data_IF_054248048505
#
_entry.id   IF_054248048505
#
_cell.length_a   1.000
_cell.length_b   1.000
_cell.length_c   1.000
_cell.angle_alpha   90.00
_cell.angle_beta   90.00
_cell.angle_gamma   90.00
#
_symmetry.space_group_name_H-M   'P 1'
#
loop_
_entity.id
_entity.type
_entity.pdbx_description
1 polymer ?
#
# COMPACT_ATOMS: atom_id res chain seq x y z
N UNK A 1 -42.08 -6.14 -45.73
CA UNK A 1 -42.24 -5.49 -44.88
C UNK A 1 -42.68 -5.82 -43.48
N UNK A 2 -43.86 -6.33 -43.49
CA UNK A 2 -44.86 -6.68 -42.71
C UNK A 2 -44.14 -7.46 -41.56
N UNK A 3 -43.49 -8.70 -41.75
CA UNK A 3 -42.91 -9.95 -40.74
C UNK A 3 -41.94 -9.02 -40.32
N UNK A 4 -41.19 -8.61 -40.70
CA UNK A 4 -39.95 -7.51 -40.09
C UNK A 4 -40.70 -6.74 -38.57
N UNK A 5 -41.58 -6.02 -38.63
CA UNK A 5 -41.96 -5.03 -37.97
C UNK A 5 -42.65 -6.08 -36.37
N UNK A 6 -43.48 -7.30 -37.02
CA UNK A 6 -43.56 -8.13 -36.52
C UNK A 6 -43.00 -9.06 -35.38
N UNK A 7 -41.43 -9.06 -35.78
CA UNK A 7 -40.61 -9.76 -35.32
C UNK A 7 -39.68 -8.44 -34.10
N UNK A 8 -39.86 -7.10 -34.60
CA UNK A 8 -39.62 -5.95 -33.56
C UNK A 8 -40.48 -5.74 -33.01
N UNK A 9 -41.47 -5.80 -32.79
CA UNK A 9 -42.03 -6.18 -31.91
C UNK A 9 -42.80 -6.95 -30.89
N UNK A 10 -42.10 -8.28 -31.37
CA UNK A 10 -41.90 -9.04 -30.41
C UNK A 10 -40.46 -8.91 -29.66
N UNK A 11 -39.81 -8.52 -30.03
CA UNK A 11 -38.37 -8.44 -29.12
C UNK A 11 -38.50 -7.43 -28.74
N UNK A 12 -39.08 -6.25 -28.83
CA UNK A 12 -39.93 -5.36 -27.96
C UNK A 12 -40.30 -5.28 -26.64
N UNK A 13 -41.54 -6.57 -26.91
CA UNK A 13 -42.36 -6.97 -25.85
C UNK A 13 -41.02 -7.62 -24.33
N UNK A 14 -40.53 -8.71 -25.29
CA UNK A 14 -39.91 -9.31 -24.47
C UNK A 14 -38.61 -8.13 -23.71
N UNK A 15 -37.93 -7.20 -24.62
CA UNK A 15 -36.99 -6.12 -23.43
C UNK A 15 -38.28 -5.44 -22.50
N UNK A 16 -39.54 -5.33 -22.78
CA UNK A 16 -39.98 -4.80 -22.04
C UNK A 16 -40.28 -5.63 -20.82
N UNK A 17 -40.85 -6.97 -20.98
CA UNK A 17 -41.14 -7.93 -20.08
C UNK A 17 -39.92 -8.05 -19.31
N UNK A 18 -38.79 -8.33 -19.47
CA UNK A 18 -37.45 -8.19 -18.99
C UNK A 18 -37.46 -7.07 -17.88
N UNK A 19 -37.13 -6.07 -18.85
CA UNK A 19 -37.01 -4.43 -17.65
C UNK A 19 -38.45 -4.40 -16.51
N UNK A 20 -39.79 -4.87 -17.17
CA UNK A 20 -40.91 -4.86 -16.04
C UNK A 20 -40.45 -5.51 -14.55
N UNK A 21 -40.05 -6.72 -15.04
CA UNK A 21 -39.65 -7.83 -14.08
C UNK A 21 -38.58 -8.08 -13.29
N UNK A 22 -37.41 -7.10 -13.78
CA UNK A 22 -36.23 -6.48 -12.94
C UNK A 22 -36.77 -5.61 -12.27
N UNK A 23 -37.46 -4.10 -12.40
CA UNK A 23 -37.64 -3.76 -11.58
C UNK A 23 -38.32 -3.74 -10.73
N UNK A 24 -40.06 -4.49 -10.92
CA UNK A 24 -40.72 -5.48 -10.09
C UNK A 24 -39.86 -6.27 -9.06
N UNK A 25 -39.02 -7.05 -9.07
CA UNK A 25 -38.28 -7.83 -8.27
C UNK A 25 -37.09 -6.74 -7.66
N UNK A 26 -36.62 -5.82 -7.84
CA UNK A 26 -36.17 -4.86 -7.45
C UNK A 26 -36.72 -4.22 -5.96
N UNK A 27 -38.21 -3.76 -6.51
CA UNK A 27 -38.60 -3.34 -5.43
C UNK A 27 -39.08 -4.07 -4.70
N UNK A 28 -39.66 -5.41 -4.47
CA UNK A 28 -39.93 -5.84 -4.04
C UNK A 28 -38.62 -6.30 -3.14
N UNK A 29 -37.37 -6.87 -3.58
CA UNK A 29 -36.32 -6.38 -2.40
C UNK A 29 -36.18 -5.47 -1.66
N UNK A 30 -36.52 -4.21 -2.18
CA UNK A 30 -36.10 -3.06 -1.53
C UNK A 30 -37.25 -2.81 -0.15
N UNK A 31 -38.47 -3.85 -0.52
CA UNK A 31 -39.24 -3.74 0.76
C UNK A 31 -38.86 -5.18 1.42
N UNK A 32 -38.49 -5.75 1.11
CA UNK A 32 -38.07 -6.76 2.01
C UNK A 32 -37.97 -6.80 3.49
N UNK A 33 -38.07 -7.34 4.21
CA UNK A 33 -37.78 -6.53 5.74
C UNK A 33 -36.48 -7.38 6.21
N UNK A 34 -35.64 -8.08 5.78
CA UNK A 34 -34.30 -8.33 5.45
C UNK A 34 -33.77 -7.59 5.19
N UNK A 35 -34.00 -6.95 4.34
CA UNK A 35 -33.43 -5.21 3.28
C UNK A 35 -33.33 -4.02 4.04
N UNK A 36 -34.75 -4.63 4.96
CA UNK A 36 -34.87 -2.74 5.35
C UNK A 36 -34.01 -3.03 6.80
N UNK A 37 -33.71 -4.58 7.62
CA UNK A 37 -33.08 -3.80 8.43
C UNK A 37 -31.68 -4.22 8.27
N UNK A 38 -30.58 -4.72 7.00
CA UNK A 38 -29.66 -4.31 6.24
C UNK A 38 -29.35 -3.02 6.07
N UNK A 39 -30.10 -2.00 5.53
CA UNK A 39 -29.90 -0.61 5.32
C UNK A 39 -29.84 0.50 6.71
N UNK A 40 -30.86 -0.63 7.84
CA UNK A 40 -30.62 0.47 8.78
C UNK A 40 -29.36 0.27 9.62
N UNK A 41 -28.60 -1.19 9.75
CA UNK A 41 -27.53 -1.58 10.37
C UNK A 41 -25.91 -0.68 9.34
N UNK A 42 -26.62 -0.83 7.95
CA UNK A 42 -25.22 -0.68 7.10
C UNK A 42 -24.53 0.76 7.72
N UNK A 43 -24.61 1.93 8.34
CA UNK A 43 -23.73 2.88 8.58
C UNK A 43 -23.25 2.93 9.55
N UNK A 44 -23.48 1.77 10.73
CA UNK A 44 -22.42 1.45 11.38
C UNK A 44 -21.01 0.62 10.72
N UNK A 45 -21.37 0.32 9.46
CA UNK A 45 -19.77 -0.23 9.17
C UNK A 45 -19.20 0.48 7.65
N UNK A 46 -19.80 1.88 7.63
CA UNK A 46 -19.50 2.83 6.49
C UNK A 46 -18.14 3.58 7.10
N UNK A 47 -16.88 3.92 6.13
CA UNK A 47 -16.31 3.87 6.63
C UNK A 47 -15.33 5.14 5.22
N UNK A 48 -15.54 5.96 5.22
CA UNK A 48 -15.44 6.66 3.97
C UNK A 48 -13.94 6.26 3.68
N UNK A 49 -13.89 6.28 2.59
CA UNK A 49 -12.30 6.43 1.66
C UNK A 49 -11.96 7.74 1.90
N UNK A 50 -10.64 7.79 1.66
CA UNK A 50 -9.74 8.93 1.56
C UNK A 50 -8.86 8.40 0.78
N UNK A 51 -8.81 9.71 -0.11
CA UNK A 51 -8.05 9.75 -1.36
C UNK A 51 -6.42 10.43 -1.35
N UNK A 52 -6.19 9.82 -2.21
CA UNK A 52 -4.77 10.37 -2.59
C UNK A 52 -4.25 11.87 -2.01
N UNK A 53 -3.43 12.17 -1.84
CA UNK A 53 -2.77 13.74 -1.87
C UNK A 53 -2.19 14.18 -2.91
N UNK A 54 -2.20 14.48 -3.48
CA UNK A 54 -1.54 14.56 -5.54
C UNK A 54 -1.35 16.45 -5.31
N UNK A 55 0.22 16.12 -5.68
CA UNK A 55 0.82 17.67 -6.31
C UNK A 55 1.07 17.18 -7.72
N UNK A 56 1.55 18.30 -8.64
CA UNK A 56 2.36 18.41 -9.94
C UNK A 56 3.44 16.77 -9.65
N UNK A 57 4.51 17.01 -8.32
CA UNK A 57 5.40 15.58 -8.75
C UNK A 57 5.82 15.19 -7.83
N UNK A 58 4.69 14.86 -6.60
CA UNK A 58 4.77 14.08 -5.72
C UNK A 58 2.96 13.15 -5.11
N UNK A 59 2.91 12.31 -4.32
CA UNK A 59 2.06 11.65 -3.71
C UNK A 59 1.87 11.03 -2.57
N UNK A 60 0.93 11.05 -1.50
CA UNK A 60 0.45 10.33 -0.60
C UNK A 60 -0.32 9.57 -0.75
N UNK A 61 -0.57 8.60 -0.31
CA UNK A 61 -1.43 7.25 -1.00
C UNK A 61 -2.67 7.71 -0.66
N UNK A 62 -3.64 7.19 -0.90
CA UNK A 62 -5.48 7.40 -0.16
C UNK A 62 -5.44 6.24 1.08
N UNK A 63 -6.61 5.50 1.48
CA UNK A 63 -6.92 4.99 2.20
C UNK A 63 -8.69 4.27 1.52
N UNK A 64 -8.57 3.25 1.70
CA UNK A 64 -10.15 2.46 1.22
C UNK A 64 -10.96 2.58 2.48
N UNK A 65 -12.04 2.91 1.93
CA UNK A 65 -13.54 2.85 2.65
C UNK A 65 -13.49 1.24 2.41
N UNK A 66 -14.94 1.69 3.41
CA UNK A 66 -16.04 0.22 3.37
C UNK A 66 -17.48 0.49 3.26
N UNK A 67 -17.85 -0.75 3.10
CA UNK A 67 -19.47 -0.47 2.95
C UNK A 67 -20.41 -1.65 2.85
N UNK A 68 -21.14 -1.89 3.47
CA UNK A 68 -21.88 -2.97 2.92
C UNK A 68 -22.73 -3.57 2.07
N UNK A 69 -22.26 -4.46 1.26
CA UNK A 69 -22.90 -4.90 -0.08
C UNK A 69 -24.18 -5.42 0.42
N UNK A 70 -24.89 -4.84 0.37
CA UNK A 70 -26.63 -4.81 0.53
C UNK A 70 -27.29 -5.98 -0.31
N UNK A 71 -26.66 -6.06 -1.65
CA UNK A 71 -26.96 -7.41 -2.46
C UNK A 71 -26.51 -8.45 -1.89
N UNK A 72 -25.19 -8.97 -2.02
CA UNK A 72 -25.06 -9.64 -1.48
C UNK A 72 -24.91 -10.31 0.14
N UNK A 73 -25.13 -9.52 0.66
CA UNK A 73 -25.81 -9.91 2.17
C UNK A 73 -27.57 -9.96 2.17
N UNK A 74 -28.32 -9.70 1.52
CA UNK A 74 -29.49 -9.95 1.57
C UNK A 74 -29.39 -11.23 0.76
N UNK A 75 -28.72 -11.71 -0.26
CA UNK A 75 -29.18 -13.03 -0.76
C UNK A 75 -28.04 -13.94 -0.50
N UNK A 76 -27.84 -14.14 1.11
CA UNK A 76 -26.71 -15.09 1.98
C UNK A 76 -28.08 -14.75 2.93
N UNK A 77 -29.16 -14.06 3.41
CA UNK A 77 -29.64 -14.14 4.51
C UNK A 77 -31.15 -14.72 3.68
N UNK A 78 -31.23 -14.15 3.03
CA UNK A 78 -32.76 -14.80 2.24
C UNK A 78 -33.06 -16.00 2.32
N UNK A 79 -31.50 -16.45 2.21
CA UNK A 79 -31.50 -17.99 1.91
C UNK A 79 -31.73 -19.07 3.28
N UNK A 80 -31.73 -18.00 4.41
CA UNK A 80 -31.81 -18.55 5.87
C UNK A 80 -33.16 -18.11 6.11
N UNK A 81 -33.62 -17.08 5.40
CA UNK A 81 -35.46 -16.73 5.75
C UNK A 81 -35.26 -15.39 7.32
N UNK A 82 -34.10 -15.46 7.50
CA UNK A 82 -34.09 -14.30 8.78
C UNK A 82 -32.87 -13.43 8.65
N UNK A 83 -32.82 -12.17 9.17
CA UNK A 83 -32.12 -10.91 9.06
C UNK A 83 -30.66 -11.81 10.46
N UNK A 84 -29.24 -12.07 10.17
CA UNK A 84 -28.15 -11.61 10.75
C UNK A 84 -26.98 -11.41 10.56
N UNK A 85 -26.64 -9.81 11.27
CA UNK A 85 -25.65 -8.94 11.63
C UNK A 85 -24.37 -9.83 11.32
N UNK A 86 -24.26 -11.08 11.25
CA UNK A 86 -22.76 -11.79 10.77
C UNK A 86 -22.76 -12.22 9.50
N UNK A 87 -23.72 -11.89 8.98
CA UNK A 87 -23.53 -12.37 7.73
C UNK A 87 -23.61 -11.47 6.61
N UNK A 88 -23.64 -9.99 7.27
CA UNK A 88 -23.62 -9.10 6.28
C UNK A 88 -22.07 -9.35 5.62
N UNK A 89 -22.41 -8.67 4.08
CA UNK A 89 -20.93 -8.84 3.38
C UNK A 89 -20.52 -7.17 3.33
N UNK A 90 -18.94 -6.93 3.75
CA UNK A 90 -18.36 -5.85 3.67
C UNK A 90 -17.44 -5.81 2.71
N UNK A 91 -17.30 -5.14 1.72
CA UNK A 91 -16.72 -4.65 0.34
C UNK A 91 -16.11 -3.41 0.52
N UNK A 92 -14.93 -3.13 0.16
CA UNK A 92 -13.82 -2.04 0.37
C UNK A 92 -14.77 -0.69 -0.65
N UNK A 93 -14.24 0.09 -0.75
CA UNK A 93 -14.49 1.47 -1.65
C UNK A 93 -12.87 1.86 -1.75
N UNK A 94 -12.57 1.59 -2.89
CA UNK A 94 -11.20 2.18 -3.42
C UNK A 94 -10.96 3.64 -3.60
N UNK A 95 -9.99 4.41 -3.53
CA UNK A 95 -10.29 5.87 -3.43
C UNK A 95 -9.64 5.76 -5.17
N UNK A 96 -10.28 6.26 -5.81
CA UNK A 96 -10.20 6.78 -7.33
C UNK A 96 -8.83 7.27 -8.06
N UNK A 97 -7.69 7.47 -6.84
CA UNK A 97 -6.73 8.22 -7.60
C UNK A 97 -5.53 7.02 -6.59
N UNK A 98 -5.54 6.19 -7.45
CA UNK A 98 -4.68 4.51 -6.75
C UNK A 98 -3.23 5.18 -6.90
N UNK A 99 -2.45 4.85 -5.81
CA UNK A 99 -1.06 4.59 -5.94
C UNK A 99 -0.37 3.89 -7.08
N UNK A 100 -0.85 2.85 -7.82
CA UNK A 100 0.00 1.85 -8.74
C UNK A 100 -0.56 2.67 -9.87
N UNK A 101 -1.11 3.79 -10.23
CA UNK A 101 -1.29 4.56 -11.39
C UNK A 101 -0.78 6.10 -11.68
N UNK A 102 0.33 6.44 -10.55
CA UNK A 102 0.85 7.50 -10.16
C UNK A 102 2.31 6.97 -9.70
N UNK A 103 3.25 5.77 -10.61
CA UNK A 103 4.61 6.00 -10.44
C UNK A 103 5.75 6.99 -10.79
N UNK A 104 5.18 7.81 -11.56
CA UNK A 104 5.36 9.25 -12.23
C UNK A 104 5.72 10.06 -11.15
N UNK A 105 5.29 10.00 -10.18
CA UNK A 105 5.24 11.15 -8.63
C UNK A 105 6.28 9.95 -7.68
N UNK A 106 6.50 10.95 -6.75
CA UNK A 106 7.23 10.87 -5.85
C UNK A 106 6.68 10.68 -4.69
N UNK A 107 7.28 9.59 -3.82
CA UNK A 107 6.63 9.21 -2.66
C UNK A 107 6.95 9.86 -1.70
N UNK A 108 6.34 10.69 -1.10
CA UNK A 108 7.18 11.50 0.61
C UNK A 108 6.42 11.15 1.46
N UNK A 109 5.60 10.24 1.54
CA UNK A 109 4.86 9.95 3.13
C UNK A 109 4.08 8.91 3.00
N UNK A 110 3.73 7.93 4.07
CA UNK A 110 2.54 7.39 3.61
C UNK A 110 0.99 8.07 4.13
N UNK A 111 0.12 7.01 4.43
CA UNK A 111 -0.78 8.11 4.77
C UNK A 111 -1.18 8.49 6.48
N UNK A 112 -1.29 9.67 6.68
CA UNK A 112 -1.40 10.14 7.61
C UNK A 112 -2.20 9.67 8.85
N UNK A 113 -3.06 9.36 8.58
CA UNK A 113 -4.26 8.73 9.34
C UNK A 113 -4.13 7.07 9.88
N UNK A 114 -2.97 6.61 9.75
CA UNK A 114 -2.34 5.35 9.94
C UNK A 114 -1.15 5.69 11.07
N UNK A 115 -1.41 4.93 12.07
CA UNK A 115 -0.58 5.29 13.17
C UNK A 115 1.24 4.54 12.98
N UNK A 116 1.54 4.44 11.66
CA UNK A 116 2.61 3.80 10.90
C UNK A 116 3.61 4.53 10.31
N UNK A 117 4.60 3.72 10.80
CA UNK A 117 5.94 4.66 9.85
C UNK A 117 6.91 3.58 9.17
N UNK A 118 7.67 4.05 8.34
CA UNK A 118 8.44 2.54 8.06
C UNK A 118 10.36 3.33 7.47
N UNK A 119 10.89 2.41 7.77
CA UNK A 119 12.03 2.51 8.54
C UNK A 119 12.85 2.18 6.93
N UNK A 120 13.87 3.01 6.18
CA UNK A 120 14.79 2.86 5.62
C UNK A 120 16.30 2.28 5.70
N UNK A 121 16.81 1.19 5.85
CA UNK A 121 18.09 1.43 5.75
C UNK A 121 18.87 1.24 4.61
N UNK A 122 19.90 2.25 4.70
CA UNK A 122 20.97 2.45 3.08
C UNK A 122 22.40 1.64 3.54
N UNK A 123 21.81 0.18 2.91
CA UNK A 123 23.43 -0.51 2.55
C UNK A 123 23.82 -0.58 1.64
N UNK A 124 25.19 -0.67 1.83
CA UNK A 124 26.31 -0.25 0.40
C UNK A 124 27.59 -1.25 1.12
N UNK A 125 27.60 -1.95 1.86
CA UNK A 125 28.52 -2.86 2.51
C UNK A 125 28.29 -3.91 3.19
N UNK A 126 28.93 -4.81 3.44
CA UNK A 126 28.78 -5.70 4.78
C UNK A 126 28.88 -5.47 5.90
N UNK A 127 28.74 -4.32 6.28
CA UNK A 127 29.40 -4.18 7.71
C UNK A 127 28.11 -3.55 8.75
N UNK A 128 27.43 -3.88 9.53
CA UNK A 128 26.80 -3.67 10.19
C UNK A 128 25.60 -4.05 9.72
N UNK A 129 25.00 -5.12 9.07
CA UNK A 129 23.97 -5.42 8.23
C UNK A 129 23.37 -6.96 9.51
N UNK A 130 24.24 -7.55 9.74
CA UNK A 130 23.87 -8.71 10.58
C UNK A 130 23.16 -8.00 11.90
N UNK A 131 23.99 -7.36 12.53
CA UNK A 131 24.17 -6.54 13.80
C UNK A 131 22.28 -5.77 13.68
N UNK A 132 22.05 -5.20 12.44
CA UNK A 132 20.79 -4.40 11.75
C UNK A 132 19.46 -5.68 12.57
N UNK A 133 19.88 -6.75 11.32
CA UNK A 133 19.03 -7.77 10.97
C UNK A 133 18.53 -8.62 12.66
N UNK A 134 19.78 -8.84 13.62
CA UNK A 134 19.54 -9.09 14.40
C UNK A 134 18.79 -8.06 15.79
N UNK A 135 18.95 -6.82 15.66
CA UNK A 135 18.06 -6.06 15.83
C UNK A 135 16.43 -5.65 15.95
N UNK A 136 16.71 -5.80 14.41
CA UNK A 136 15.21 -5.82 14.10
C UNK A 136 14.22 -7.60 14.31
N UNK A 137 14.90 -8.58 14.38
CA UNK A 137 14.50 -9.27 14.79
C UNK A 137 13.86 -9.76 16.41
N UNK A 138 15.15 -9.18 16.99
CA UNK A 138 14.99 -8.90 18.57
C UNK A 138 13.49 -7.93 18.66
N UNK A 139 13.37 -7.21 18.42
CA UNK A 139 12.20 -6.11 18.50
C UNK A 139 11.09 -6.42 17.37
N UNK A 140 11.17 -7.52 16.82
CA UNK A 140 9.94 -8.03 16.01
C UNK A 140 9.41 -7.20 14.82
N UNK A 141 10.08 -6.45 14.29
CA UNK A 141 10.50 -5.13 13.11
C UNK A 141 10.62 -6.02 12.03
N UNK A 142 9.71 -5.39 11.03
CA UNK A 142 9.81 -5.65 9.77
C UNK A 142 10.04 -3.97 8.90
N UNK A 143 11.11 -4.39 8.32
CA UNK A 143 11.67 -2.88 7.97
C UNK A 143 12.02 -3.20 6.35
N UNK A 144 12.82 -2.02 5.78
CA UNK A 144 12.82 -1.87 4.20
C UNK A 144 15.08 -1.66 4.21
N UNK A 145 15.26 -2.30 3.35
CA UNK A 145 16.61 -2.84 3.51
C UNK A 145 16.57 -2.83 1.95
N UNK A 146 17.08 -1.21 1.86
CA UNK A 146 17.69 -0.67 0.51
C UNK A 146 19.05 -1.02 -0.07
N UNK A 147 19.41 -1.63 -0.94
CA UNK A 147 20.96 -1.73 -1.11
C UNK A 147 21.36 -1.84 -2.45
N UNK A 148 22.84 -1.58 -2.83
CA UNK A 148 23.63 -1.56 -3.92
C UNK A 148 23.78 -2.83 -4.67
N UNK A 149 23.85 -2.42 -6.14
CA UNK A 149 24.29 -3.72 -6.96
C UNK A 149 25.42 -4.45 -6.52
N UNK A 150 26.84 -3.73 -6.05
CA UNK A 150 27.51 -4.72 -5.23
C UNK A 150 27.50 -5.52 -4.16
N UNK A 151 26.59 -4.67 -3.53
CA UNK A 151 26.16 -5.69 -2.14
C UNK A 151 25.27 -6.97 -2.42
N UNK A 152 24.55 -6.39 -3.45
CA UNK A 152 23.29 -7.30 -3.98
C UNK A 152 24.34 -8.77 -4.41
N UNK A 153 25.16 -8.77 -5.29
CA UNK A 153 25.59 -9.33 -6.25
C UNK A 153 26.79 -10.49 -5.50
N UNK A 154 27.08 -9.70 -4.57
CA UNK A 154 28.30 -10.74 -3.48
C UNK A 154 27.57 -11.59 -2.53
N UNK A 155 26.12 -11.10 -2.14
CA UNK A 155 25.65 -11.37 -0.80
C UNK A 155 24.15 -12.20 -1.22
N UNK A 156 23.89 -12.74 -2.01
CA UNK A 156 22.75 -13.86 -2.06
C UNK A 156 21.99 -14.74 -1.09
N UNK A 157 22.73 -15.69 -0.48
CA UNK A 157 22.44 -15.57 0.32
C UNK A 157 21.88 -14.85 1.39
N UNK A 158 22.72 -14.17 1.88
CA UNK A 158 22.09 -12.92 2.62
C UNK A 158 20.48 -12.16 2.23
N UNK A 159 20.92 -11.75 0.87
CA UNK A 159 19.41 -11.21 0.05
C UNK A 159 18.38 -12.35 0.19
N UNK A 160 18.40 -13.45 0.11
CA UNK A 160 17.69 -14.60 0.44
C UNK A 160 16.61 -14.37 1.77
N UNK A 161 17.71 -14.33 3.05
CA UNK A 161 17.55 -14.24 4.20
C UNK A 161 16.43 -12.96 4.33
N UNK A 162 17.25 -11.70 3.84
CA UNK A 162 16.53 -10.11 3.86
C UNK A 162 14.99 -10.33 3.71
N UNK A 163 14.66 -11.25 2.24
CA UNK A 163 13.37 -10.91 1.59
C UNK A 163 12.22 -11.49 2.35
N UNK A 164 12.84 -12.69 3.05
CA UNK A 164 12.08 -13.45 3.61
C UNK A 164 10.86 -12.58 4.81
N UNK A 165 11.90 -11.53 5.56
CA UNK A 165 11.18 -10.95 6.34
C UNK A 165 11.31 -9.04 6.33
N UNK A 166 11.74 -9.00 5.35
CA UNK A 166 12.14 -6.93 4.88
C UNK A 166 11.90 -6.90 3.34
N UNK A 167 11.56 -5.81 3.32
CA UNK A 167 11.61 -5.23 1.54
C UNK A 167 12.91 -4.56 1.10
N UNK A 168 13.23 -5.53 -0.18
CA UNK A 168 14.70 -5.26 -0.60
C UNK A 168 14.50 -4.00 -1.65
N UNK A 169 15.09 -2.86 -1.53
CA UNK A 169 15.01 -1.46 -2.52
C UNK A 169 15.94 -1.67 -3.44
N UNK A 170 15.74 -1.14 -4.55
CA UNK A 170 17.12 -0.63 -5.57
C UNK A 170 17.94 0.33 -5.33
N UNK A 171 19.26 0.58 -4.92
CA UNK A 171 20.07 1.87 -4.87
C UNK A 171 20.67 1.80 -6.07
N UNK A 172 20.39 0.74 -7.12
CA UNK A 172 21.42 0.52 -8.32
C UNK A 172 23.18 0.64 -7.90
N UNK A 173 23.51 1.13 -8.51
CA UNK A 173 25.34 1.60 -8.26
C UNK A 173 25.24 2.89 -7.44
N UNK A 174 25.54 3.08 -6.48
CA UNK A 174 25.49 3.85 -5.56
C UNK A 174 24.53 5.24 -6.08
N UNK A 175 23.07 4.81 -6.18
CA UNK A 175 22.39 5.64 -6.77
C UNK A 175 22.17 6.36 -7.84
N UNK A 176 22.91 5.97 -8.91
CA UNK A 176 23.20 5.94 -10.53
C UNK A 176 22.42 4.96 -11.39
N UNK A 177 20.84 5.08 -11.17
CA UNK A 177 19.85 4.79 -12.00
C UNK A 177 20.13 4.72 -13.21
N UNK A 178 20.97 5.03 -13.93
CA UNK A 178 21.29 5.27 -15.31
C UNK A 178 22.66 4.12 -16.01
N UNK A 179 23.00 3.53 -14.49
CA UNK A 179 23.53 2.25 -14.77
C UNK A 179 22.69 0.73 -14.98
N UNK A 180 23.61 0.34 -16.01
CA UNK A 180 22.58 -1.20 -16.22
C UNK A 180 22.64 -2.34 -15.03
N UNK A 181 22.69 -1.77 -14.12
CA UNK A 181 23.00 -2.69 -12.50
C UNK A 181 21.12 -2.51 -12.36
N UNK A 182 20.98 -1.30 -12.89
CA UNK A 182 19.49 -0.67 -11.92
C UNK A 182 18.39 -1.99 -12.48
N UNK A 183 18.69 -2.37 -13.88
CA UNK A 183 18.07 -3.05 -14.51
C UNK A 183 17.71 -4.48 -14.24
N UNK A 184 19.21 -5.17 -14.91
CA UNK A 184 18.72 -6.28 -13.85
C UNK A 184 18.73 -6.92 -12.45
N UNK A 185 19.08 -6.06 -11.31
CA UNK A 185 18.93 -5.67 -10.00
C UNK A 185 16.90 -5.63 -9.98
N UNK A 186 16.38 -4.98 -10.59
CA UNK A 186 15.02 -4.56 -10.86
C UNK A 186 13.98 -6.25 -11.27
N UNK A 187 15.02 -6.84 -12.15
CA UNK A 187 14.58 -8.40 -12.75
C UNK A 187 14.51 -9.22 -11.45
N UNK A 188 14.90 -9.00 -10.44
CA UNK A 188 15.59 -10.44 -9.38
C UNK A 188 14.69 -9.81 -8.34
N UNK A 189 14.88 -8.28 -7.74
CA UNK A 189 13.75 -7.94 -6.79
C UNK A 189 12.45 -8.17 -6.86
N UNK A 190 11.92 -7.93 -8.00
CA UNK A 190 10.15 -8.11 -8.62
C UNK A 190 9.92 -9.31 -8.33
N UNK A 191 10.61 -10.69 -8.09
CA UNK A 191 10.48 -11.60 -7.46
C UNK A 191 9.91 -12.06 -5.92
N UNK A 192 10.23 -10.64 -4.93
CA UNK A 192 10.41 -10.72 -3.53
C UNK A 192 8.92 -9.45 -3.11
N UNK A 193 9.28 -8.33 -4.01
CA UNK A 193 8.20 -7.14 -3.83
C UNK A 193 8.53 -6.76 -4.79
N UNK A 194 7.50 -5.30 -4.65
CA UNK A 194 7.38 -4.24 -6.03
C UNK A 194 9.14 -3.46 -5.53
N UNK A 195 9.32 -2.64 -6.95
CA UNK A 195 10.44 -2.04 -6.75
C UNK A 195 10.89 -0.85 -6.71
N UNK A 196 11.44 0.00 -5.39
CA UNK A 196 11.34 0.74 -5.10
C UNK A 196 12.74 1.50 -5.06
N UNK A 197 12.76 3.12 -5.59
CA UNK A 197 14.23 3.51 -5.84
C UNK A 197 13.92 4.43 -4.79
N UNK A 198 15.20 5.16 -4.54
CA UNK A 198 15.43 5.51 -3.03
C UNK A 198 16.04 7.37 -4.14
N UNK A 199 16.03 8.58 -3.21
CA UNK A 199 16.33 9.83 -3.54
C UNK A 199 15.93 10.50 -2.20
N UNK A 200 17.35 10.96 -1.79
CA UNK A 200 16.95 12.02 -0.99
C UNK A 200 16.09 13.24 -1.52
N UNK A 201 16.06 14.06 -2.34
CA UNK A 201 15.28 15.20 -2.67
C UNK A 201 14.27 14.41 -3.96
N UNK A 202 13.81 15.71 -4.59
CA UNK A 202 12.46 15.70 -5.65
C UNK A 202 13.85 15.56 -7.09
N UNK A 203 14.27 14.62 -7.23
CA UNK A 203 15.60 14.56 -8.45
C UNK A 203 14.14 13.98 -9.77
N UNK A 204 13.87 14.92 -10.81
CA UNK A 204 12.88 14.25 -11.81
C UNK A 204 13.89 13.37 -12.88
N UNK A 205 15.39 13.39 -12.64
CA UNK A 205 15.88 12.40 -13.80
C UNK A 205 15.57 11.17 -12.70
N UNK A 206 15.66 10.71 -11.92
CA UNK A 206 16.03 9.93 -10.92
C UNK A 206 14.02 9.36 -11.00
N UNK A 207 13.07 10.22 -10.95
CA UNK A 207 11.61 10.23 -11.25
C UNK A 207 11.33 9.48 -12.47
N UNK A 208 12.09 9.77 -13.74
CA UNK A 208 11.53 9.58 -15.13
C UNK A 208 11.94 7.96 -14.90
N UNK A 209 13.42 7.74 -14.44
CA UNK A 209 14.22 6.74 -15.09
C UNK A 209 13.29 5.48 -14.54
N UNK A 210 12.92 5.79 -12.92
CA UNK A 210 12.20 4.56 -12.36
C UNK A 210 11.00 4.20 -12.56
N UNK A 211 10.25 5.53 -13.05
CA UNK A 211 8.96 5.58 -13.32
C UNK A 211 8.85 4.70 -14.86
N UNK A 212 9.53 4.93 -15.75
CA UNK A 212 9.89 4.22 -17.57
C UNK A 212 10.09 2.78 -17.07
N UNK A 213 10.29 1.88 -15.83
CA UNK A 213 11.25 1.08 -15.78
C UNK A 213 10.00 0.28 -14.39
N UNK A 214 8.89 1.27 -14.25
CA UNK A 214 7.36 0.69 -13.38
C UNK A 214 7.87 0.36 -11.76
N UNK A 215 9.22 1.11 -11.65
CA UNK A 215 9.41 1.50 -10.10
C UNK A 215 8.66 2.59 -9.51
N UNK A 216 8.97 2.28 -7.87
CA UNK A 216 8.32 3.82 -7.56
C UNK A 216 9.35 4.21 -6.85
N UNK A 217 9.54 5.40 -6.84
CA UNK A 217 11.05 6.43 -6.33
C UNK A 217 10.15 6.80 -4.60
N UNK A 218 10.95 6.78 -3.80
CA UNK A 218 10.25 7.26 -2.33
C UNK A 218 11.23 8.16 -2.21
N UNK A 219 11.13 9.52 -1.32
CA UNK A 219 11.57 10.39 -0.82
C UNK A 219 11.18 10.73 0.71
N UNK A 220 12.72 9.99 1.47
CA UNK A 220 11.87 10.11 3.04
C UNK A 220 11.82 11.00 3.45
N UNK A 221 10.75 11.18 4.65
CA UNK A 221 10.94 12.52 5.54
C UNK A 221 11.48 12.46 6.50
N UNK A 222 12.65 11.84 6.85
CA UNK A 222 13.70 12.31 7.82
C UNK A 222 14.51 11.66 7.25
N UNK A 223 15.85 12.13 6.96
CA UNK A 223 17.39 11.67 7.03
C UNK A 223 17.82 11.25 7.89
N UNK A 224 18.46 10.38 8.65
CA UNK A 224 19.38 10.23 9.77
C UNK A 224 20.84 9.89 9.61
N UNK A 225 22.02 10.63 9.43
CA UNK A 225 23.21 10.50 9.22
C UNK A 225 23.35 10.00 10.43
N UNK A 226 23.24 10.59 11.92
CA UNK A 226 23.58 10.31 13.05
C UNK A 226 22.52 10.55 13.68
N UNK A 227 23.20 10.49 15.29
CA UNK A 227 21.98 10.76 16.19
C UNK A 227 20.39 10.16 16.19
N UNK A 228 20.16 9.07 15.40
CA UNK A 228 19.06 8.46 15.51
C UNK A 228 18.05 8.63 16.79
N UNK A 229 18.45 8.84 18.15
CA UNK A 229 17.28 8.85 19.28
C UNK A 229 17.02 10.00 19.16
N UNK A 230 17.67 11.32 19.35
CA UNK A 230 17.58 12.67 18.84
C UNK A 230 16.87 12.96 17.67
N UNK A 231 17.17 12.55 16.72
CA UNK A 231 16.08 12.92 15.41
C UNK A 231 14.40 12.46 15.77
N UNK A 232 14.54 11.26 16.37
CA UNK A 232 12.83 10.97 16.09
C UNK A 232 12.57 11.09 17.78
N UNK A 233 12.99 11.85 18.40
CA UNK A 233 12.68 12.48 19.77
C UNK A 233 12.12 13.96 19.41
N UNK A 234 12.65 14.40 18.42
CA UNK A 234 12.69 15.63 18.26
C UNK A 234 11.05 15.88 17.14
N UNK A 235 11.07 14.86 15.98
CA UNK A 235 10.17 14.71 15.54
C UNK A 235 9.57 13.39 14.70
N UNK A 236 8.38 13.35 14.89
CA UNK A 236 8.11 11.27 14.24
C UNK A 236 6.37 11.80 14.26
N UNK A 237 6.18 11.68 13.44
CA UNK A 237 4.47 11.81 12.89
C UNK A 237 4.30 10.55 11.84
N UNK A 238 2.84 10.55 12.02
CA UNK A 238 1.83 9.03 11.05
C UNK A 238 2.57 9.15 9.83
N UNK A 239 2.87 7.84 9.18
CA UNK A 239 3.32 8.13 7.73
C UNK A 239 4.80 8.12 7.44
N UNK A 240 5.10 8.66 8.58
CA UNK A 240 6.93 8.95 8.03
C UNK A 240 7.85 8.10 7.62
N UNK A 241 8.73 8.13 6.41
CA UNK A 241 9.61 7.16 5.71
C UNK A 241 10.82 8.20 6.24
N UNK A 242 11.34 6.81 7.19
CA UNK A 242 12.81 7.29 7.62
C UNK A 242 13.90 6.61 7.09
N UNK A 243 14.88 7.26 7.07
CA UNK A 243 15.82 6.55 6.54
C UNK A 243 17.44 6.79 7.06
N UNK A 244 17.61 5.69 6.83
CA UNK A 244 18.89 5.53 8.24
C UNK A 244 20.19 5.54 7.56
N UNK A 245 21.37 6.00 7.75
CA UNK A 245 22.84 5.13 7.01
C UNK A 245 22.81 4.68 8.26
N UNK A 246 23.65 3.57 7.56
CA UNK A 246 24.09 2.48 8.31
C UNK A 246 25.67 2.55 8.43
N UNK A 247 25.95 3.23 9.66
CA UNK A 247 27.12 3.30 10.53
C UNK A 247 27.25 2.77 11.79
N UNK A 248 28.17 2.85 12.69
CA UNK A 248 28.28 2.33 14.30
C UNK A 248 27.47 3.54 15.09
N UNK A 249 27.60 4.46 15.04
CA UNK A 249 26.67 5.57 15.62
C UNK A 249 25.06 4.96 15.42
N UNK A 250 24.84 5.10 14.55
CA UNK A 250 23.46 5.03 13.88
C UNK A 250 22.48 3.27 14.64
N UNK A 251 23.54 2.34 14.75
CA UNK A 251 23.55 1.27 15.01
C UNK A 251 23.36 0.67 16.75
N UNK A 252 24.55 1.51 17.06
CA UNK A 252 24.56 1.58 18.40
C UNK A 252 23.33 2.23 19.57
N UNK A 253 22.95 2.67 18.99
CA UNK A 253 21.36 3.72 19.27
C UNK A 253 19.58 3.15 18.62
N UNK A 254 20.00 1.86 17.52
CA UNK A 254 18.73 1.63 17.03
C UNK A 254 17.93 1.21 17.74
N UNK A 255 18.44 0.53 18.43
CA UNK A 255 17.40 -0.68 19.43
C UNK A 255 16.23 0.68 20.13
N UNK A 256 17.53 1.51 21.05
CA UNK A 256 16.52 2.66 21.57
C UNK A 256 16.03 3.59 20.86
N UNK A 257 16.04 3.46 19.84
CA UNK A 257 14.84 4.82 18.63
C UNK A 257 13.82 3.58 18.34
N UNK A 258 14.25 2.13 18.01
CA UNK A 258 12.96 1.36 17.60
C UNK A 258 11.60 1.84 18.79
N UNK A 259 12.30 1.17 19.92
CA UNK A 259 11.84 1.51 21.48
C UNK A 259 11.01 2.69 21.70
N UNK A 260 11.59 3.90 21.31
CA UNK A 260 11.05 5.25 21.35
C UNK A 260 9.68 5.57 20.08
N UNK A 261 10.26 4.83 18.97
CA UNK A 261 9.09 5.30 18.06
C UNK A 261 7.85 4.31 18.45
N UNK A 262 7.99 2.96 19.25
CA UNK A 262 7.02 2.05 19.85
C UNK A 262 6.02 2.81 20.80
N UNK A 263 6.83 3.43 21.93
CA UNK A 263 6.53 4.05 22.96
C UNK A 263 5.48 5.28 22.87
N UNK A 264 5.81 5.80 21.70
CA UNK A 264 4.93 6.88 20.87
C UNK A 264 3.57 6.34 20.42
N UNK A 265 3.31 5.07 20.35
CA UNK A 265 2.48 4.62 19.89
C UNK A 265 2.19 4.53 18.18
N UNK A 266 3.33 4.06 17.36
CA UNK A 266 3.94 4.07 16.08
C UNK A 266 4.04 2.82 15.60
N UNK A 267 3.44 1.98 14.87
CA UNK A 267 3.91 0.84 14.02
C UNK A 267 5.06 1.07 13.45
N UNK A 268 6.20 0.09 13.46
CA UNK A 268 7.06 0.25 12.47
C UNK A 268 6.78 -0.98 11.22
N UNK A 269 6.38 -0.44 10.07
CA UNK A 269 5.76 -1.23 8.91
C UNK A 269 7.11 -1.38 7.87
N UNK A 270 6.89 -2.33 6.85
CA UNK A 270 7.44 -2.34 5.65
C UNK A 270 7.17 -0.72 4.74
N UNK A 271 7.64 -0.68 3.46
CA UNK A 271 7.13 0.45 2.38
C UNK A 271 5.67 -0.30 1.68
N UNK A 272 5.91 -1.11 1.35
CA UNK A 272 4.33 -2.22 0.88
C UNK A 272 3.29 -1.75 2.04
N UNK A 273 3.50 -2.12 3.20
CA UNK A 273 2.62 -2.20 3.96
C UNK A 273 2.49 -0.94 4.30
N UNK A 274 3.05 0.08 5.03
CA UNK A 274 3.19 1.71 4.32
C UNK A 274 2.32 2.50 3.88
N UNK A 275 2.14 1.79 2.57
CA UNK A 275 1.86 2.30 1.28
C UNK A 275 0.47 1.72 0.93
N UNK A 276 -0.24 0.85 2.02
CA UNK A 276 -1.28 -0.34 1.14
C UNK A 276 -2.25 0.79 1.26
N UNK A 277 -2.99 1.04 0.50
CA UNK A 277 -4.27 1.82 -0.23
C UNK A 277 -5.56 0.54 0.64
N UNK A 278 -5.28 0.19 1.94
CA UNK A 278 -5.95 -0.74 2.77
C UNK A 278 -7.29 -0.32 3.55
#
# INVERSE_FOLDING_TARGET
MKKIFEYIGIIALFIFSFVFTEKTATVLKEQDEIMIKIKEVEKKYYIKEKEAIITENTIIPGISGQMVDRSESYYKMKKMGLFNETLLVIKKIKPKNLLQNNKNKFIISGNKNKNEVSLIFLVKNNDYINNILDILEKNEVNSNIFVTSDFFEQNNSLINKISSKHLIGNLSNNMDYKNPDFLWMNTIIKKFNDVFCYTENLNNDILEICSRNKAYTVVPTTIIKNKPLMNISKKLNNGDIISIYVNEDNIKELNMMINEIKNRGKEIVKLDNLLLEK
#
